data_IF_342963465535
#
_entry.id   IF_342963465535
#
_cell.length_a   1.000
_cell.length_b   1.000
_cell.length_c   1.000
_cell.angle_alpha   90.00
_cell.angle_beta   90.00
_cell.angle_gamma   90.00
#
_symmetry.space_group_name_H-M   'P 1'
#
loop_
_entity.id
_entity.type
_entity.pdbx_description
1 polymer ?
#
# COMPACT_ATOMS: atom_id res chain seq x y z
N UNK A 1 12.08 4.25 -16.79
CA UNK A 1 12.05 4.29 -15.47
C UNK A 1 13.07 5.75 -15.34
N UNK A 2 12.91 6.75 -13.94
CA UNK A 2 13.76 7.77 -13.85
C UNK A 2 14.60 7.17 -13.00
N UNK A 3 15.87 7.60 -12.70
CA UNK A 3 16.28 7.38 -11.34
C UNK A 3 16.60 8.72 -10.61
N UNK A 4 16.15 8.74 -9.31
CA UNK A 4 16.15 9.27 -8.60
C UNK A 4 17.40 10.03 -8.02
N UNK A 5 18.06 8.74 -7.79
CA UNK A 5 19.83 8.91 -7.22
C UNK A 5 20.51 9.42 -8.25
N UNK A 6 20.20 9.13 -9.59
CA UNK A 6 21.32 9.35 -10.49
C UNK A 6 20.96 10.74 -11.56
N UNK A 7 19.14 10.82 -11.11
CA UNK A 7 18.85 11.54 -12.29
C UNK A 7 18.90 11.61 -13.60
N UNK A 8 19.09 10.25 -13.75
CA UNK A 8 18.93 9.68 -14.80
C UNK A 8 17.73 9.22 -15.66
N UNK A 9 16.68 9.29 -16.85
CA UNK A 9 15.56 8.72 -17.95
C UNK A 9 16.44 7.41 -18.37
N UNK A 10 16.19 6.64 -18.53
CA UNK A 10 15.99 5.05 -19.19
C UNK A 10 14.95 4.81 -20.00
N UNK A 11 14.68 4.85 -21.04
CA UNK A 11 13.99 3.99 -22.30
C UNK A 11 14.18 2.98 -22.46
N UNK A 12 13.72 1.85 -22.31
CA UNK A 12 13.57 0.68 -23.23
C UNK A 12 13.55 0.31 -24.61
N UNK A 13 14.94 0.12 -25.06
CA UNK A 13 15.03 0.44 -26.86
C UNK A 13 13.81 -0.70 -27.36
N UNK A 14 13.28 -1.37 -26.88
CA UNK A 14 12.50 -2.81 -27.13
C UNK A 14 11.71 -2.33 -27.41
N UNK A 15 10.86 -0.93 -27.03
CA UNK A 15 9.50 -0.79 -26.60
C UNK A 15 9.38 -0.51 -28.35
N UNK A 16 8.15 -0.39 -28.78
CA UNK A 16 7.90 0.40 -29.85
C UNK A 16 7.97 1.69 -29.86
N UNK A 17 8.13 2.17 -30.77
CA UNK A 17 8.14 4.04 -30.90
C UNK A 17 7.03 4.61 -29.83
N UNK A 18 5.85 3.93 -30.40
CA UNK A 18 4.15 4.66 -30.34
C UNK A 18 4.28 4.71 -28.74
N UNK A 19 4.85 3.72 -28.36
CA UNK A 19 4.80 3.76 -26.42
C UNK A 19 5.92 4.44 -25.92
N UNK A 20 7.12 4.40 -26.71
CA UNK A 20 8.66 5.19 -26.20
C UNK A 20 7.84 6.57 -25.91
N UNK A 21 7.48 7.07 -26.80
CA UNK A 21 6.64 8.42 -25.93
C UNK A 21 5.85 9.00 -25.50
N UNK A 22 4.56 8.32 -25.04
CA UNK A 22 3.96 8.98 -23.55
C UNK A 22 4.79 8.25 -22.26
N UNK A 23 5.58 7.22 -22.46
CA UNK A 23 6.57 6.27 -21.77
C UNK A 23 7.45 7.41 -20.99
N UNK A 24 7.49 8.06 -22.29
CA UNK A 24 9.13 9.68 -21.72
C UNK A 24 8.33 10.08 -21.07
N UNK A 25 7.51 10.60 -21.34
CA UNK A 25 6.13 11.71 -20.73
C UNK A 25 5.76 11.47 -19.55
N UNK A 26 5.51 10.55 -18.94
CA UNK A 26 5.62 9.49 -17.73
C UNK A 26 6.93 9.94 -17.10
N UNK A 27 8.12 8.83 -17.26
CA UNK A 27 9.48 9.16 -16.89
C UNK A 27 10.08 10.68 -16.83
N UNK A 28 9.54 11.75 -17.64
CA UNK A 28 9.82 13.17 -17.46
C UNK A 28 9.06 13.82 -16.19
N UNK A 29 7.66 13.37 -16.58
CA UNK A 29 7.27 13.70 -15.01
C UNK A 29 7.74 13.79 -14.04
N UNK A 30 8.41 12.48 -13.05
CA UNK A 30 9.05 11.80 -12.00
C UNK A 30 10.43 12.46 -12.42
N UNK A 31 10.83 13.13 -12.99
CA UNK A 31 12.35 14.09 -12.93
C UNK A 31 11.42 15.33 -12.25
N UNK A 32 10.44 16.25 -13.02
CA UNK A 32 9.74 17.10 -12.60
C UNK A 32 9.10 17.17 -11.13
N UNK A 33 8.28 15.64 -10.82
CA UNK A 33 8.31 16.00 -9.27
C UNK A 33 9.45 15.32 -8.37
N UNK A 34 10.57 15.15 -8.39
CA UNK A 34 11.75 15.28 -8.20
C UNK A 34 12.40 16.44 -8.33
N UNK A 35 12.31 17.09 -8.66
CA UNK A 35 12.63 18.75 -8.71
C UNK A 35 11.89 19.93 -7.56
N UNK A 36 10.59 19.31 -8.12
CA UNK A 36 9.75 20.46 -7.65
C UNK A 36 9.26 20.44 -5.90
N UNK A 37 9.16 18.85 -5.94
CA UNK A 37 8.77 18.49 -4.59
C UNK A 37 9.62 17.35 -3.80
N UNK A 38 10.82 16.73 -4.55
CA UNK A 38 11.67 15.95 -3.74
C UNK A 38 11.09 14.55 -3.64
N UNK A 39 10.85 14.31 -5.34
CA UNK A 39 9.52 12.73 -5.43
C UNK A 39 10.84 11.72 -4.63
N UNK A 40 12.00 11.87 -4.46
CA UNK A 40 12.89 10.61 -3.99
C UNK A 40 12.96 10.57 -2.64
N UNK A 41 12.86 11.85 -2.09
CA UNK A 41 12.85 12.11 -0.77
C UNK A 41 11.12 11.40 0.08
N UNK A 42 10.12 11.60 -0.56
CA UNK A 42 9.07 10.79 -0.54
C UNK A 42 9.10 9.41 -0.22
N UNK A 43 9.70 9.03 -1.29
CA UNK A 43 9.86 7.25 -0.86
C UNK A 43 11.41 6.49 -0.58
N UNK A 44 11.90 7.44 0.18
CA UNK A 44 12.82 7.12 1.46
C UNK A 44 12.38 6.19 2.50
N UNK A 45 12.36 5.47 2.60
CA UNK A 45 12.02 3.93 3.88
C UNK A 45 12.41 4.27 4.96
N UNK A 46 13.64 5.13 4.72
CA UNK A 46 14.68 5.32 6.48
C UNK A 46 13.67 6.57 7.00
N UNK A 47 12.92 7.24 6.38
CA UNK A 47 12.18 8.58 6.61
C UNK A 47 10.48 8.37 7.24
N UNK A 48 10.17 7.33 6.47
CA UNK A 48 8.86 6.91 6.06
C UNK A 48 8.76 5.35 6.56
N UNK A 49 7.33 5.26 6.79
CA UNK A 49 6.98 3.70 7.36
C UNK A 49 6.66 3.01 5.75
N UNK A 50 6.80 1.97 6.26
CA UNK A 50 6.40 1.30 4.64
C UNK A 50 5.31 1.57 3.54
N UNK A 51 4.41 1.88 4.60
CA UNK A 51 3.18 1.79 4.33
C UNK A 51 2.66 3.68 3.43
N UNK A 52 3.42 4.67 4.32
CA UNK A 52 3.57 5.91 3.48
C UNK A 52 4.23 5.79 2.97
N UNK A 53 5.83 5.31 2.20
CA UNK A 53 6.25 4.76 1.55
C UNK A 53 5.55 4.17 0.11
N UNK A 54 5.19 3.45 0.34
CA UNK A 54 3.34 2.81 -0.52
C UNK A 54 2.41 4.32 -0.71
N UNK A 55 2.19 4.56 -0.05
CA UNK A 55 1.10 5.78 -0.05
C UNK A 55 1.52 6.71 -1.60
N UNK A 56 2.98 7.14 -0.95
CA UNK A 56 3.60 8.39 -1.25
C UNK A 56 3.75 7.41 -3.24
N UNK A 57 4.43 6.30 -2.79
CA UNK A 57 4.89 5.75 -4.44
C UNK A 57 3.20 5.53 -5.00
N UNK A 58 2.28 5.20 -4.66
CA UNK A 58 1.00 5.82 -5.56
C UNK A 58 0.89 6.85 -5.88
N UNK A 59 0.79 8.10 -5.20
CA UNK A 59 0.60 9.68 -5.27
C UNK A 59 1.75 10.06 -6.85
N UNK A 60 2.90 9.47 -6.22
CA UNK A 60 4.00 9.52 -7.95
C UNK A 60 3.50 8.82 -9.14
N UNK A 61 3.03 7.81 -8.85
CA UNK A 61 2.77 6.86 -10.21
C UNK A 61 1.74 7.18 -10.60
N UNK A 62 0.76 7.73 -9.48
CA UNK A 62 -0.50 7.60 -10.19
C UNK A 62 -0.74 8.87 -10.81
N UNK A 63 0.21 10.01 -10.73
CA UNK A 63 -0.22 11.18 -11.35
C UNK A 63 0.50 11.41 -12.41
N UNK A 64 1.67 10.61 -12.57
CA UNK A 64 2.39 10.34 -13.74
C UNK A 64 1.96 9.51 -14.71
N UNK A 65 1.37 8.53 -14.25
CA UNK A 65 0.22 7.79 -15.37
C UNK A 65 -0.90 8.58 -15.91
N UNK A 66 -1.12 9.49 -15.31
CA UNK A 66 -2.49 10.46 -15.97
C UNK A 66 -1.48 11.22 -16.70
N UNK A 67 -0.53 12.09 -16.55
CA UNK A 67 0.44 12.65 -17.17
C UNK A 67 0.56 11.88 -18.98
N UNK A 68 1.27 10.63 -18.43
CA UNK A 68 1.42 9.44 -19.46
C UNK A 68 -0.13 9.70 -20.95
N UNK A 69 -1.28 9.67 -19.86
CA UNK A 69 -2.47 8.70 -20.74
C UNK A 69 -3.26 10.06 -21.08
N UNK A 70 -2.95 11.76 -20.77
CA UNK A 70 -3.37 12.82 -21.04
C UNK A 70 -2.47 13.01 -22.24
N UNK A 71 -1.04 13.13 -22.21
CA UNK A 71 -0.15 13.12 -23.35
C UNK A 71 -0.50 11.92 -24.50
N UNK A 72 -0.87 10.94 -24.50
CA UNK A 72 -1.16 9.91 -25.70
C UNK A 72 -2.55 10.52 -25.99
N UNK A 73 -3.95 11.14 -25.92
CA UNK A 73 -4.93 11.57 -26.05
C UNK A 73 -4.36 12.84 -27.20
N UNK A 74 -3.27 13.38 -26.46
CA UNK A 74 -3.41 14.68 -27.02
C UNK A 74 -3.20 15.27 -28.31
N UNK A 75 -2.83 14.34 -29.09
CA UNK A 75 -2.79 14.11 -31.03
C UNK A 75 -4.31 14.30 -31.21
N UNK A 76 -5.03 13.34 -30.40
CA UNK A 76 -7.01 13.57 -30.85
C UNK A 76 -7.49 14.45 -30.73
N UNK A 77 -6.86 15.28 -29.00
CA UNK A 77 -7.95 16.11 -28.43
C UNK A 77 -6.64 16.68 -27.41
N UNK A 78 -6.13 17.93 -27.65
CA UNK A 78 -5.25 18.59 -27.04
C UNK A 78 -5.71 19.09 -26.04
N UNK A 79 -7.04 19.23 -25.40
CA UNK A 79 -7.74 19.79 -23.92
C UNK A 79 -8.35 18.43 -23.35
N UNK A 80 -8.01 17.24 -23.68
CA UNK A 80 -8.43 15.63 -23.41
C UNK A 80 -7.82 16.24 -21.53
N UNK A 81 -8.39 15.83 -20.89
CA UNK A 81 -8.14 15.48 -19.26
C UNK A 81 -8.85 14.02 -19.09
N UNK A 82 -8.08 13.05 -19.26
CA UNK A 82 -8.88 11.85 -18.78
C UNK A 82 -9.66 11.64 -17.42
N UNK A 83 -8.90 12.50 -16.43
CA UNK A 83 -9.21 12.31 -15.08
C UNK A 83 -10.86 12.70 -15.02
N UNK A 84 -11.22 13.55 -15.26
CA UNK A 84 -12.54 13.97 -15.66
C UNK A 84 -13.89 12.61 -15.95
N UNK A 85 -13.20 11.85 -16.54
CA UNK A 85 -14.07 10.34 -16.89
C UNK A 85 -14.10 9.21 -16.13
N UNK A 86 -14.45 9.49 -15.07
CA UNK A 86 -15.11 8.16 -14.31
C UNK A 86 -15.17 6.59 -15.26
N UNK A 87 -15.59 6.66 -16.38
CA UNK A 87 -15.68 5.63 -17.08
C UNK A 87 -14.04 4.81 -17.78
N UNK A 88 -13.86 6.00 -18.04
CA UNK A 88 -12.57 5.74 -18.77
C UNK A 88 -10.77 5.31 -17.77
N UNK A 89 -10.97 6.33 -16.87
CA UNK A 89 -10.18 6.05 -15.89
C UNK A 89 -10.30 4.07 -15.42
N UNK A 90 -11.71 3.96 -14.88
CA UNK A 90 -11.93 2.76 -14.64
C UNK A 90 -11.61 1.71 -15.45
N UNK A 91 -11.87 2.02 -16.53
CA UNK A 91 -11.09 0.71 -17.87
C UNK A 91 -10.15 0.83 -17.43
N UNK A 92 -9.17 2.14 -17.72
CA UNK A 92 -7.56 2.10 -17.88
C UNK A 92 -7.48 1.07 -16.58
N UNK A 93 -7.61 1.33 -15.01
CA UNK A 93 -7.62 1.14 -13.89
C UNK A 93 -7.72 -0.32 -13.39
N UNK A 94 -8.80 -1.04 -14.41
CA UNK A 94 -9.38 -2.45 -14.46
C UNK A 94 -7.80 -3.60 -15.54
N UNK A 95 -7.65 -2.57 -16.69
CA UNK A 95 -6.77 -3.68 -17.36
C UNK A 95 -5.10 -3.19 -17.32
N UNK A 96 -4.84 -2.36 -16.28
CA UNK A 96 -3.55 -2.16 -16.24
C UNK A 96 -2.95 -3.51 -15.30
N UNK A 97 -3.95 -4.09 -14.50
CA UNK A 97 -2.96 -5.60 -13.96
C UNK A 97 -2.90 -6.88 -14.89
N UNK A 98 -4.24 -6.74 -15.58
CA UNK A 98 -4.27 -7.62 -16.69
C UNK A 98 -3.21 -7.55 -17.93
N UNK A 99 -2.67 -6.69 -18.32
CA UNK A 99 -1.43 -6.06 -19.27
C UNK A 99 -0.42 -6.57 -18.92
N UNK A 100 -0.13 -5.75 -17.61
CA UNK A 100 0.98 -5.86 -16.99
C UNK A 100 1.55 -7.73 -16.43
N UNK A 101 0.53 -8.57 -16.26
CA UNK A 101 0.29 -10.38 -15.72
C UNK A 101 0.20 -10.49 -17.26
N UNK A 102 0.15 -10.29 -18.51
CA UNK A 102 0.26 -10.54 -19.76
C UNK A 102 1.12 -11.42 -20.16
N UNK A 103 1.93 -12.15 -20.96
CA UNK A 103 2.55 -13.30 -21.38
C UNK A 103 3.68 -12.62 -21.94
N UNK A 104 3.63 -11.12 -21.98
CA UNK A 104 4.83 -10.30 -22.53
C UNK A 104 5.34 -10.07 -21.60
N UNK A 105 4.78 -10.33 -20.51
CA UNK A 105 5.75 -10.10 -19.16
C UNK A 105 6.29 -11.29 -18.23
N UNK A 106 6.97 -12.37 -19.03
CA UNK A 106 6.25 -13.63 -18.38
C UNK A 106 7.24 -13.36 -16.51
N UNK A 107 8.15 -12.69 -16.39
CA UNK A 107 8.46 -12.47 -15.29
C UNK A 107 7.32 -12.42 -14.39
N UNK A 108 7.04 -11.00 -14.35
CA UNK A 108 5.84 -10.63 -13.83
C UNK A 108 4.78 -11.82 -13.80
N UNK A 109 3.90 -12.30 -14.89
CA UNK A 109 2.73 -13.60 -14.76
C UNK A 109 3.39 -14.25 -13.86
N UNK A 110 4.49 -15.00 -14.21
CA UNK A 110 5.06 -15.95 -12.98
C UNK A 110 5.33 -15.68 -11.33
N UNK A 111 5.14 -14.55 -11.38
CA UNK A 111 5.35 -13.89 -9.72
C UNK A 111 4.37 -14.60 -8.62
N UNK A 112 4.58 -14.32 -7.71
CA UNK A 112 3.46 -14.80 -6.57
C UNK A 112 2.50 -13.52 -6.75
N UNK A 113 1.03 -13.69 -6.87
CA UNK A 113 0.34 -12.42 -6.53
C UNK A 113 0.45 -11.52 -5.79
N UNK A 114 1.12 -11.79 -4.33
CA UNK A 114 1.10 -10.69 -3.39
C UNK A 114 2.14 -9.84 -4.31
N UNK A 115 3.10 -10.28 -5.02
CA UNK A 115 4.53 -9.22 -5.29
C UNK A 115 3.63 -8.62 -6.38
N UNK A 116 2.97 -9.13 -7.06
CA UNK A 116 2.30 -8.61 -8.29
C UNK A 116 1.50 -7.37 -7.87
N UNK A 117 0.71 -7.37 -6.78
CA UNK A 117 -0.26 -6.54 -6.50
C UNK A 117 0.46 -5.40 -5.20
N UNK A 118 1.33 -5.54 -4.96
CA UNK A 118 2.53 -4.64 -4.72
C UNK A 118 2.95 -3.94 -5.14
N UNK A 119 3.79 -4.58 -6.73
CA UNK A 119 3.91 -3.55 -7.79
C UNK A 119 2.99 -3.04 -8.59
N UNK A 120 1.89 -3.24 -8.83
CA UNK A 120 0.75 -2.33 -9.25
C UNK A 120 -0.02 -1.50 -8.71
N UNK A 121 -0.10 -1.46 -7.49
CA UNK A 121 -0.65 -0.69 -6.58
C UNK A 121 -0.20 0.96 -6.85
N UNK A 122 0.96 1.07 -7.46
CA UNK A 122 1.21 2.43 -7.16
C UNK A 122 0.41 3.12 -8.44
N UNK A 123 0.78 2.11 -9.60
CA UNK A 123 0.34 2.99 -10.87
C UNK A 123 -1.47 2.89 -10.94
N UNK A 124 -1.72 1.60 -10.40
CA UNK A 124 -3.38 1.44 -10.41
C UNK A 124 -4.54 2.21 -9.52
N UNK A 125 -3.78 2.18 -7.84
CA UNK A 125 -4.43 2.89 -7.24
C UNK A 125 -4.34 4.20 -6.83
N UNK A 126 -2.83 4.74 -7.50
CA UNK A 126 -2.47 6.03 -7.45
C UNK A 126 -3.49 6.45 -8.89
N UNK A 127 -3.47 5.86 -9.91
CA UNK A 127 -4.23 7.01 -10.83
C UNK A 127 -5.76 7.13 -10.71
N UNK A 128 -6.32 6.34 -9.35
CA UNK A 128 -7.66 6.31 -8.62
C UNK A 128 -8.02 7.43 -8.14
N UNK A 129 -7.34 7.55 -7.10
CA UNK A 129 -6.51 8.37 -6.28
C UNK A 129 -6.55 9.79 -6.89
N UNK A 130 -5.86 10.06 -7.78
CA UNK A 130 -5.57 11.32 -8.47
C UNK A 130 -6.85 11.49 -9.50
N UNK A 131 -7.10 10.84 -9.71
CA UNK A 131 -8.60 11.27 -10.64
C UNK A 131 -9.89 11.10 -9.81
N UNK A 132 -9.95 10.32 -9.02
CA UNK A 132 -11.10 10.90 -7.58
C UNK A 132 -11.08 12.26 -7.02
N UNK A 133 -9.81 12.77 -6.99
CA UNK A 133 -9.52 14.23 -6.24
C UNK A 133 -9.88 15.30 -7.32
N UNK A 134 -9.72 15.42 -8.75
CA UNK A 134 -9.96 15.83 -9.45
C UNK A 134 -11.56 15.64 -10.06
N UNK A 135 -12.29 14.46 -10.40
CA UNK A 135 -13.31 14.81 -10.12
C UNK A 135 -14.64 14.72 -8.65
N UNK A 136 -13.72 15.34 -7.90
CA UNK A 136 -13.98 15.80 -6.61
C UNK A 136 -14.06 17.72 -6.48
N UNK A 137 -13.52 17.73 -7.56
CA UNK A 137 -13.56 19.25 -8.47
C UNK A 137 -12.14 20.11 -7.83
N UNK A 138 -11.27 19.18 -7.55
CA UNK A 138 -9.76 19.92 -7.09
C UNK A 138 -8.95 20.61 -8.38
N UNK A 139 -8.53 21.71 -8.54
CA UNK A 139 -7.67 21.99 -9.67
C UNK A 139 -6.43 20.70 -10.14
N UNK A 140 -5.72 21.13 -11.13
CA UNK A 140 -4.37 20.74 -11.11
C UNK A 140 -3.56 21.84 -10.06
N UNK A 141 -3.80 22.89 -9.78
CA UNK A 141 -3.14 23.80 -8.66
C UNK A 141 -3.11 23.00 -7.33
N UNK A 142 -4.71 22.52 -7.10
CA UNK A 142 -5.10 21.87 -5.82
C UNK A 142 -4.05 20.06 -5.99
N UNK A 143 -4.22 19.56 -7.13
CA UNK A 143 -3.28 18.86 -7.01
C UNK A 143 -1.77 18.90 -6.91
N UNK A 144 -1.04 19.56 -7.20
CA UNK A 144 0.18 20.60 -7.15
C UNK A 144 0.64 20.39 -5.55
N UNK A 145 -0.42 20.59 -4.94
CA UNK A 145 -0.58 20.91 -3.13
C UNK A 145 -0.82 19.82 -2.49
N UNK A 146 -1.24 18.65 -3.16
CA UNK A 146 -1.23 16.82 -2.40
C UNK A 146 0.56 16.99 -2.27
N UNK A 147 1.13 17.22 -2.93
CA UNK A 147 2.64 16.95 -2.57
C UNK A 147 3.58 17.33 -1.20
N UNK A 148 2.90 18.59 -0.59
CA UNK A 148 2.94 18.95 0.63
C UNK A 148 2.39 18.52 1.45
N UNK A 149 1.44 17.52 1.42
CA UNK A 149 0.42 16.98 2.58
C UNK A 149 0.51 15.74 2.17
N UNK A 150 1.28 14.45 1.38
CA UNK A 150 0.79 13.46 0.81
C UNK A 150 0.18 13.06 1.27
N UNK A 151 -0.68 11.68 0.83
CA UNK A 151 -1.45 10.70 2.12
C UNK A 151 -0.58 9.98 2.72
N UNK A 152 -0.53 9.74 4.38
CA UNK A 152 -0.17 8.98 4.91
C UNK A 152 -0.20 7.40 5.13
N UNK A 153 -1.07 7.15 4.08
CA UNK A 153 -1.23 5.35 4.50
C UNK A 153 -1.99 4.82 2.91
N UNK A 154 -1.97 3.86 2.58
CA UNK A 154 -2.67 3.16 1.82
C UNK A 154 -4.22 3.23 1.66
N UNK A 155 -4.49 3.29 2.82
CA UNK A 155 -6.11 3.85 3.45
C UNK A 155 -6.62 5.06 3.14
N UNK A 156 -5.85 6.03 2.65
CA UNK A 156 -6.35 7.11 1.89
C UNK A 156 -5.63 7.40 0.09
N UNK A 157 -4.91 6.24 0.06
CA UNK A 157 -5.37 5.96 -1.90
C UNK A 157 -6.37 4.64 -1.71
N UNK A 158 -7.04 3.81 -1.46
CA UNK A 158 -7.60 3.41 -1.16
C UNK A 158 -8.98 3.83 -1.00
N UNK A 159 -9.41 5.30 -0.01
CA UNK A 159 -10.34 5.39 0.42
C UNK A 159 -10.03 7.19 0.03
N UNK A 160 -10.25 7.46 -1.16
CA UNK A 160 -9.92 8.91 -1.14
C UNK A 160 -10.66 9.72 -0.92
N UNK A 161 -11.63 9.94 -0.30
CA UNK A 161 -12.75 10.38 0.74
C UNK A 161 -11.82 10.81 2.01
N UNK A 162 -11.42 9.90 2.74
CA UNK A 162 -10.24 9.41 3.70
C UNK A 162 -9.18 10.92 3.43
N UNK A 163 -8.90 10.97 2.60
CA UNK A 163 -7.62 11.88 2.52
C UNK A 163 -8.86 14.01 2.15
N UNK A 164 -9.69 13.88 1.71
CA UNK A 164 -10.48 15.04 1.36
C UNK A 164 -11.51 14.72 1.15
N UNK A 165 -12.69 15.58 1.48
CA UNK A 165 -12.12 16.86 2.23
C UNK A 165 -11.85 16.82 3.62
N UNK A 166 -12.69 15.78 4.69
CA UNK A 166 -11.90 15.56 5.94
C UNK A 166 -11.12 14.44 5.81
N UNK A 167 -9.73 14.51 6.38
CA UNK A 167 -8.89 14.30 6.56
C UNK A 167 -8.72 12.71 7.51
N UNK A 168 -8.70 11.70 7.61
CA UNK A 168 -8.52 10.95 8.77
C UNK A 168 -6.96 10.71 8.63
N UNK A 169 -5.87 10.59 9.27
CA UNK A 169 -4.89 10.57 9.61
C UNK A 169 -4.66 9.25 10.65
N UNK A 170 -4.32 8.39 10.31
CA UNK A 170 -3.88 6.89 10.73
C UNK A 170 -3.11 7.31 12.12
N UNK A 171 -3.63 6.59 13.35
CA UNK A 171 -3.30 6.39 14.54
C UNK A 171 -1.80 5.56 14.81
N UNK A 172 -1.11 6.45 15.49
CA UNK A 172 0.57 5.96 15.85
C UNK A 172 0.25 4.70 17.31
N UNK A 173 0.63 3.50 16.24
CA UNK A 173 0.58 2.36 17.02
C UNK A 173 2.00 2.26 17.19
N UNK A 174 2.33 1.77 18.31
CA UNK A 174 4.05 1.62 18.63
C UNK A 174 3.95 0.21 19.73
N UNK A 175 4.88 -0.57 19.32
CA UNK A 175 5.23 -2.32 19.98
C UNK A 175 6.69 -1.57 20.57
N UNK A 176 7.09 -2.31 21.96
CA UNK A 176 8.38 -2.15 22.51
C UNK A 176 9.71 -2.93 21.71
N UNK A 177 10.36 -1.96 21.82
CA UNK A 177 11.80 -2.90 21.31
C UNK A 177 12.67 -3.29 22.51
N UNK A 178 13.59 -4.49 22.49
CA UNK A 178 12.76 -5.62 22.23
C UNK A 178 11.41 -5.77 22.92
N UNK A 179 10.61 -6.87 22.36
CA UNK A 179 9.12 -7.35 22.96
C UNK A 179 9.78 -8.12 24.50
N UNK A 180 10.43 -8.38 24.73
CA UNK A 180 11.30 -9.06 25.89
C UNK A 180 13.03 -9.54 25.67
N UNK A 181 13.70 -9.44 26.55
CA UNK A 181 15.23 -10.10 26.10
C UNK A 181 15.48 -11.62 25.95
N UNK A 182 16.48 -10.76 24.77
CA UNK A 182 17.31 -12.02 24.20
C UNK A 182 16.77 -12.54 23.01
N UNK A 183 15.39 -11.59 22.71
CA UNK A 183 15.21 -11.64 21.12
C UNK A 183 15.78 -10.15 20.31
N UNK A 184 16.08 -10.19 19.22
CA UNK A 184 16.68 -8.81 18.73
C UNK A 184 15.57 -8.88 16.96
N UNK A 185 15.18 -7.56 17.06
CA UNK A 185 14.67 -7.15 15.68
C UNK A 185 15.04 -6.79 14.98
N UNK A 186 14.63 -8.06 14.24
CA UNK A 186 15.04 -8.26 12.45
C UNK A 186 14.84 -7.64 11.11
N UNK A 187 12.96 -6.95 12.04
CA UNK A 187 12.32 -5.67 11.05
C UNK A 187 10.90 -5.01 11.55
N UNK A 188 10.60 -4.10 11.33
CA UNK A 188 9.55 -3.47 12.08
C UNK A 188 8.93 -2.52 10.64
N UNK A 189 7.37 -2.25 11.01
CA UNK A 189 7.26 -1.09 10.18
C UNK A 189 5.65 -1.03 10.56
N UNK A 190 5.07 -0.58 9.06
CA UNK A 190 3.05 -0.29 9.61
C UNK A 190 2.67 -0.94 7.96
N UNK A 191 2.37 -1.77 8.37
CA UNK A 191 1.66 -3.03 7.32
C UNK A 191 0.46 -1.69 6.50
N UNK A 192 -0.19 -1.58 6.98
CA UNK A 192 -1.53 -0.45 6.29
C UNK A 192 -2.58 -1.34 5.81
N UNK A 193 -3.86 -1.28 5.37
CA UNK A 193 -4.76 -1.18 4.91
C UNK A 193 -4.48 -2.05 3.74
N UNK A 194 -3.64 -1.88 2.87
CA UNK A 194 -3.26 -2.99 1.45
C UNK A 194 -2.73 -4.49 1.74
N UNK A 195 -1.75 -4.00 3.01
CA UNK A 195 -1.27 -5.06 2.72
C UNK A 195 -1.87 -6.26 3.63
N UNK A 196 -2.80 -5.65 4.44
CA UNK A 196 -3.64 -6.41 5.79
C UNK A 196 -4.98 -7.03 5.02
N UNK A 197 -5.66 -6.78 3.83
CA UNK A 197 -6.00 -6.55 2.64
C UNK A 197 -5.25 -7.80 1.58
N UNK A 198 -4.03 -8.04 1.55
CA UNK A 198 -2.67 -8.84 0.75
C UNK A 198 -3.06 -9.95 1.25
N UNK A 199 -2.85 -9.89 2.71
CA UNK A 199 -3.15 -11.52 3.50
C UNK A 199 -4.20 -12.18 3.34
N UNK A 200 -5.22 -11.32 2.95
CA UNK A 200 -6.57 -12.27 3.25
C UNK A 200 -6.74 -12.51 1.64
N UNK A 201 -6.16 -12.40 0.70
CA UNK A 201 -6.32 -12.60 -0.88
C UNK A 201 -5.81 -13.79 -1.19
N UNK A 202 -4.77 -15.06 -0.09
CA UNK A 202 -5.01 -16.09 -0.44
C UNK A 202 -6.12 -17.36 -0.07
N UNK A 203 -6.80 -16.91 0.61
CA UNK A 203 -8.16 -17.89 0.29
C UNK A 203 -9.75 -16.92 0.16
N UNK A 204 -9.79 -15.70 0.05
CA UNK A 204 -10.99 -14.93 -0.36
C UNK A 204 -10.81 -13.99 -0.85
N UNK A 205 -11.97 -14.17 -1.94
CA UNK A 205 -12.75 -12.96 -2.76
C UNK A 205 -11.51 -11.69 -2.91
N UNK A 206 -11.84 -11.07 -3.75
CA UNK A 206 -10.92 -9.75 -3.49
C UNK A 206 -12.05 -8.78 -3.12
N UNK A 207 -13.39 -9.10 -3.00
CA UNK A 207 -14.50 -7.73 -2.48
C UNK A 207 -14.27 -8.22 -1.05
N UNK A 208 -14.37 -9.50 -0.90
CA UNK A 208 -14.61 -9.97 0.70
C UNK A 208 -13.30 -9.74 1.69
N UNK A 209 -12.20 -9.55 1.06
CA UNK A 209 -10.78 -9.19 1.67
C UNK A 209 -10.82 -7.99 1.51
N UNK A 210 -10.91 -7.15 0.61
CA UNK A 210 -11.41 -5.70 0.67
C UNK A 210 -12.21 -5.16 1.66
N UNK A 211 -13.43 -5.70 1.77
CA UNK A 211 -14.16 -5.37 3.15
C UNK A 211 -13.91 -5.79 4.14
N UNK A 212 -13.26 -6.84 4.62
CA UNK A 212 -12.52 -7.34 6.17
C UNK A 212 -11.20 -6.35 6.25
N UNK A 213 -10.65 -6.16 5.34
CA UNK A 213 -9.59 -5.21 5.79
C UNK A 213 -9.97 -3.68 6.01
N UNK A 214 -10.73 -3.29 5.26
CA UNK A 214 -10.99 -1.76 5.76
C UNK A 214 -11.47 -1.35 7.42
N UNK A 215 -11.63 0.20 7.66
CA UNK A 215 -11.41 0.86 8.50
C UNK A 215 -10.21 0.09 9.53
N UNK A 216 -9.41 -0.17 8.83
CA UNK A 216 -7.48 -0.14 9.51
C UNK A 216 -7.06 1.20 9.65
N UNK A 217 -6.84 1.43 11.09
CA UNK A 217 -6.43 3.22 11.51
C UNK A 217 -5.09 3.10 12.40
N UNK A 218 -4.29 1.92 12.14
CA UNK A 218 -2.82 1.82 12.48
C UNK A 218 -2.98 0.66 12.53
N UNK A 219 -1.14 0.11 12.64
CA UNK A 219 -0.82 -0.62 12.81
C UNK A 219 0.71 -0.77 13.20
N UNK A 220 1.68 -1.46 13.89
CA UNK A 220 2.98 -1.43 14.38
C UNK A 220 2.92 -3.34 14.17
N UNK A 221 3.94 -3.79 13.14
CA UNK A 221 4.14 -5.17 12.83
C UNK A 221 5.37 -5.10 13.60
N UNK A 222 6.23 -6.11 13.75
CA UNK A 222 7.29 -6.60 13.93
C UNK A 222 7.52 -8.05 14.15
N UNK A 223 9.11 -8.03 13.37
CA UNK A 223 9.47 -9.46 13.27
C UNK A 223 10.32 -9.47 13.80
N UNK A 224 10.43 -10.40 15.42
CA UNK A 224 11.81 -10.73 16.52
C UNK A 224 12.29 -12.01 16.65
N UNK A 225 13.80 -12.23 16.52
CA UNK A 225 14.05 -13.59 16.40
C UNK A 225 15.52 -13.90 17.54
N UNK A 226 15.52 -15.27 18.11
CA UNK A 226 16.32 -15.56 19.25
C UNK A 226 16.93 -16.64 18.29
N UNK A 227 18.20 -17.33 18.20
CA UNK A 227 18.41 -18.70 17.76
C UNK A 227 17.55 -19.09 16.25
N UNK A 228 16.72 -20.33 16.57
CA UNK A 228 16.10 -20.35 15.90
C UNK A 228 14.18 -20.35 15.75
N UNK A 229 14.39 -19.91 17.07
CA UNK A 229 13.05 -18.81 17.34
C UNK A 229 12.76 -17.81 16.76
N UNK A 230 11.53 -17.37 16.04
CA UNK A 230 11.36 -16.20 15.61
C UNK A 230 9.51 -16.59 15.81
N UNK A 231 9.30 -14.85 15.74
CA UNK A 231 7.75 -14.04 15.95
C UNK A 231 7.37 -13.09 15.14
N UNK A 232 6.60 -13.11 14.39
CA UNK A 232 5.92 -11.66 13.73
C UNK A 232 4.50 -11.65 14.51
N UNK A 233 4.68 -10.74 15.25
CA UNK A 233 3.72 -9.59 16.01
C UNK A 233 3.21 -8.26 15.33
N UNK A 234 1.63 -8.01 15.10
CA UNK A 234 1.22 -7.03 14.93
C UNK A 234 -0.12 -6.42 15.91
N UNK A 235 0.65 -5.63 16.32
CA UNK A 235 -0.53 -4.78 16.97
C UNK A 235 -1.74 -3.77 16.08
N UNK A 236 -2.80 -3.31 15.98
CA UNK A 236 -3.56 -3.03 15.32
C UNK A 236 -4.89 -2.35 16.04
N UNK A 237 -5.10 -1.29 15.57
CA UNK A 237 -6.43 -0.20 15.60
C UNK A 237 -7.07 0.05 14.85
N UNK A 238 -8.42 0.15 14.66
CA UNK A 238 -9.51 0.24 13.54
C UNK A 238 -10.73 1.02 14.07
N UNK A 239 -11.63 1.51 13.02
CA UNK A 239 -12.38 2.79 13.00
C UNK A 239 -13.48 2.42 14.34
N UNK A 240 -14.11 0.78 14.30
CA UNK A 240 -14.50 0.30 15.01
C UNK A 240 -14.63 -1.42 15.69
N UNK A 241 -15.07 -1.30 16.50
CA UNK A 241 -14.89 -3.04 17.24
C UNK A 241 -15.44 -3.82 15.94
N UNK A 242 -16.15 -3.63 15.09
CA UNK A 242 -16.92 -4.46 14.15
C UNK A 242 -15.92 -5.15 13.33
N UNK A 243 -15.24 -3.41 12.50
CA UNK A 243 -14.16 -3.61 11.29
C UNK A 243 -13.20 -4.70 12.02
N UNK A 244 -12.38 -4.26 13.33
CA UNK A 244 -11.34 -5.59 13.90
C UNK A 244 -12.09 -6.91 14.43
N UNK A 245 -13.11 -6.74 14.25
CA UNK A 245 -14.01 -8.25 14.45
C UNK A 245 -13.64 -8.77 12.83
N UNK A 246 -14.29 -8.06 11.66
CA UNK A 246 -14.37 -8.65 10.61
C UNK A 246 -12.88 -9.26 9.71
N UNK A 247 -12.01 -8.33 10.23
CA UNK A 247 -10.64 -8.35 9.93
C UNK A 247 -10.09 -9.99 10.87
N UNK A 248 -10.66 -10.08 11.65
CA UNK A 248 -10.12 -11.37 13.21
C UNK A 248 -10.20 -12.24 12.68
N UNK A 249 -11.79 -12.41 11.90
CA UNK A 249 -12.42 -13.19 11.63
C UNK A 249 -12.02 -14.12 10.20
N UNK A 250 -11.61 -12.88 9.21
CA UNK A 250 -11.46 -13.20 8.22
C UNK A 250 -9.90 -13.78 8.14
N UNK A 251 -9.07 -13.16 9.01
CA UNK A 251 -7.51 -13.75 9.13
C UNK A 251 -7.75 -14.92 9.30
N UNK A 252 -8.37 -15.78 10.31
CA UNK A 252 -8.33 -16.62 10.99
C UNK A 252 -9.26 -17.90 9.84
N UNK A 253 -9.94 -17.65 9.32
CA UNK A 253 -10.79 -18.54 8.21
C UNK A 253 -9.71 -18.57 7.20
N UNK A 254 -8.46 -17.75 7.00
CA UNK A 254 -8.09 -17.69 5.81
C UNK A 254 -6.56 -18.32 6.08
N UNK A 255 -6.65 -18.16 7.53
CA UNK A 255 -5.05 -19.49 8.42
C UNK A 255 -5.69 -20.71 7.82
N UNK A 256 -6.86 -20.64 8.59
CA UNK A 256 -7.63 -22.19 8.82
C UNK A 256 -7.75 -22.84 7.50
N UNK A 257 -7.37 -22.11 6.30
CA UNK A 257 -7.40 -23.15 5.30
C UNK A 257 -6.14 -23.17 4.75
N UNK A 258 -4.84 -22.95 5.15
CA UNK A 258 -3.88 -23.22 5.01
C UNK A 258 -2.94 -24.59 5.12
N UNK A 259 -2.39 -25.07 4.68
CA UNK A 259 -2.23 -26.50 4.38
C UNK A 259 -1.01 -26.74 5.42
N UNK A 260 -0.77 -27.71 6.35
CA UNK A 260 0.43 -27.85 6.80
C UNK A 260 1.44 -28.22 6.21
N UNK A 261 2.90 -27.97 6.81
CA UNK A 261 2.90 -27.32 7.88
C UNK A 261 3.04 -25.79 7.78
N UNK A 262 2.01 -25.27 8.90
CA UNK A 262 2.26 -23.34 9.13
C UNK A 262 2.57 -23.37 10.64
N UNK A 263 2.99 -22.16 10.41
CA UNK A 263 3.39 -21.46 11.79
C UNK A 263 1.55 -21.34 12.77
N UNK A 264 2.19 -21.36 14.10
CA UNK A 264 0.95 -20.81 14.95
C UNK A 264 -0.22 -19.69 15.13
N UNK A 265 -1.16 -19.33 14.32
CA UNK A 265 -1.94 -18.01 14.62
C UNK A 265 -2.20 -17.80 16.06
N UNK A 266 -1.71 -16.64 16.87
CA UNK A 266 -2.98 -16.55 17.98
C UNK A 266 -2.93 -14.98 17.78
N UNK A 267 -4.48 -14.74 17.93
CA UNK A 267 -5.10 -13.27 18.14
C UNK A 267 -5.94 -13.54 19.24
N UNK A 268 -6.09 -12.01 19.51
CA UNK A 268 -6.57 -11.26 20.68
C UNK A 268 -6.94 -10.00 20.76
N UNK A 269 -8.17 -9.90 20.59
CA UNK A 269 -9.22 -8.83 20.68
C UNK A 269 -9.67 -8.20 21.58
N UNK A 270 -9.99 -6.46 21.77
CA UNK A 270 -10.38 -5.88 22.55
C UNK A 270 -10.73 -4.60 22.14
N UNK A 271 -12.73 -4.19 22.14
CA UNK A 271 -12.90 -3.17 21.08
C UNK A 271 -12.39 -3.11 19.85
N UNK A 272 -11.92 -1.93 19.80
CA UNK A 272 -11.03 -1.59 18.49
C UNK A 272 -9.36 -2.27 18.51
N UNK A 273 -9.49 -2.89 19.22
CA UNK A 273 -7.40 -3.19 19.20
C UNK A 273 -7.58 -4.46 18.64
N UNK A 274 -6.58 -4.64 18.01
CA UNK A 274 -6.24 -5.92 17.95
C UNK A 274 -4.95 -6.54 17.64
N UNK A 275 -4.53 -7.53 18.48
CA UNK A 275 -2.90 -7.96 19.00
C UNK A 275 -2.88 -9.53 17.67
N UNK A 276 -1.98 -9.62 16.92
CA UNK A 276 -2.00 -10.94 16.19
C UNK A 276 -0.61 -11.63 16.09
N UNK A 277 0.05 -12.85 16.20
CA UNK A 277 1.20 -13.27 15.58
C UNK A 277 1.29 -14.63 15.12
N UNK A 278 2.34 -14.80 14.40
CA UNK A 278 2.96 -16.11 13.81
C UNK A 278 4.47 -16.53 14.48
N UNK A 279 4.65 -17.61 15.18
CA UNK A 279 5.52 -18.43 14.74
C UNK A 279 5.61 -19.91 14.78
N UNK A 280 6.59 -20.32 14.88
CA UNK A 280 5.69 -22.24 14.51
C UNK A 280 6.29 -22.66 16.38
N UNK A 281 6.42 -21.68 16.97
CA UNK A 281 6.27 -22.23 18.73
C UNK A 281 4.80 -20.99 19.04
N UNK A 282 3.42 -22.01 19.25
CA UNK A 282 2.14 -21.31 19.49
C UNK A 282 2.33 -20.68 21.18
N UNK A 283 3.72 -21.13 22.34
CA UNK A 283 3.75 -20.56 23.22
C UNK A 283 4.51 -19.08 23.25
N UNK A 284 5.54 -19.61 22.14
CA UNK A 284 6.15 -17.78 21.36
C UNK A 284 4.72 -17.07 21.05
N UNK A 285 4.12 -17.30 19.78
CA UNK A 285 3.17 -16.45 19.32
C UNK A 285 1.93 -15.73 20.47
N UNK A 286 1.77 -16.58 21.75
CA UNK A 286 1.02 -16.26 22.64
C UNK A 286 1.68 -15.31 23.71
N UNK A 287 2.86 -15.55 23.99
CA UNK A 287 3.85 -14.83 24.52
C UNK A 287 3.48 -13.02 23.92
N UNK A 288 3.65 -13.62 22.59
CA UNK A 288 4.02 -12.25 22.35
C UNK A 288 2.71 -11.25 21.39
N UNK A 289 1.78 -11.74 21.69
CA UNK A 289 0.44 -11.18 22.01
C UNK A 289 -0.38 -10.83 23.12
N UNK A 290 0.14 -11.38 24.29
CA UNK A 290 0.35 -10.68 25.84
C UNK A 290 1.59 -9.76 25.85
N UNK A 291 2.29 -9.36 25.28
CA UNK A 291 3.47 -8.30 25.22
C UNK A 291 2.74 -7.35 24.78
N UNK A 292 2.47 -7.26 23.69
CA UNK A 292 1.81 -6.54 22.67
C UNK A 292 0.81 -5.75 23.48
N UNK A 293 -0.38 -6.50 23.69
CA UNK A 293 -1.50 -5.94 24.45
C UNK A 293 -0.83 -5.04 25.89
N UNK A 294 -0.06 -5.90 27.02
CA UNK A 294 0.33 -5.31 28.15
C UNK A 294 1.36 -4.37 27.77
N UNK A 295 1.78 -4.07 26.97
CA UNK A 295 3.69 -2.61 26.38
C UNK A 295 3.20 -1.69 25.18
N UNK A 296 2.47 -2.40 24.57
CA UNK A 296 1.75 -1.30 23.46
C UNK A 296 1.42 -0.58 23.75
N UNK A 297 1.55 0.55 22.83
CA UNK A 297 0.85 2.30 22.99
C UNK A 297 0.07 2.64 21.48
N UNK A 298 -0.84 2.63 21.44
CA UNK A 298 -1.90 3.37 20.43
C UNK A 298 -1.93 4.91 21.15
N UNK A 299 -1.57 6.03 20.21
CA UNK A 299 -2.08 7.38 20.04
C UNK A 299 -3.03 7.39 19.16
N UNK A 300 -4.43 7.57 19.33
CA UNK A 300 -5.27 7.82 18.44
C UNK A 300 -5.44 9.47 17.44
N UNK A 301 -5.99 9.47 16.52
CA UNK A 301 -5.90 10.79 15.51
C UNK A 301 -7.12 11.44 15.46
#
# INVERSE_FOLDING_TARGET
FYDHTRQELHIASWLPLFMQEPVMAHEIFHAIQDQEWGGGALIDSKKHTHDAVLAHAALLEGDATLVMLNYAQAEVDPTADMSTSKFAINMVATSLPLQMSSAQFPIMASAPDYLKQSLIFPYQRGLLFVAALRQGGRSWDDIREVYADPPASSEQILHPEKYWPDRDTPSVVKLPAPLWPGFTRGWEGTAGEFHFQQMLLGHLEVAEAAKAAAGWDGDHTVLETSGEQAVAVTLSTWDTPEDAAAFEAALRRVYDARKAPRPALTTERDGTTLAFAFSADAALARKAVDTARAKGTIERR
#
